data_IF_608719534918
#
_entry.id   IF_608719534918
#
_cell.length_a   1.000
_cell.length_b   1.000
_cell.length_c   1.000
_cell.angle_alpha   90.00
_cell.angle_beta   90.00
_cell.angle_gamma   90.00
#
_symmetry.space_group_name_H-M   'P 1'
#
loop_
_entity.id
_entity.type
_entity.pdbx_description
1 polymer ?
#
# COMPACT_ATOMS: atom_id res chain seq x y z
N UNK A 1 2.72 -7.60 39.00
CA UNK A 1 3.88 -6.81 39.38
C UNK A 1 4.87 -7.45 38.16
N UNK A 2 4.92 -6.81 37.08
CA UNK A 2 5.84 -6.48 36.08
C UNK A 2 5.19 -5.25 35.00
N UNK A 3 5.51 -3.74 35.13
CA UNK A 3 5.42 -3.22 34.83
C UNK A 3 7.06 -2.72 34.09
N UNK A 4 7.69 -3.75 33.82
CA UNK A 4 8.93 -3.64 32.93
C UNK A 4 9.07 -2.39 31.88
N UNK A 5 9.67 -1.34 32.42
CA UNK A 5 9.99 -0.48 32.01
C UNK A 5 10.38 -0.24 30.49
N UNK A 6 9.03 0.21 29.71
CA UNK A 6 9.08 0.30 28.44
C UNK A 6 10.11 0.88 27.52
N UNK A 7 11.31 1.34 28.12
CA UNK A 7 12.14 1.94 27.97
C UNK A 7 12.50 2.02 26.32
N UNK A 8 12.53 2.98 25.44
CA UNK A 8 13.48 2.04 23.92
C UNK A 8 15.19 1.98 23.84
N UNK A 9 15.49 1.00 22.83
CA UNK A 9 16.29 0.36 23.41
C UNK A 9 16.96 1.38 22.32
N UNK A 10 16.76 2.12 21.32
CA UNK A 10 17.71 2.92 20.83
C UNK A 10 16.71 4.12 19.96
N UNK A 11 17.08 5.11 19.22
CA UNK A 11 16.32 6.65 18.77
C UNK A 11 17.14 6.87 17.46
N UNK A 12 16.19 7.10 16.75
CA UNK A 12 16.90 7.04 15.11
C UNK A 12 16.89 8.70 15.19
N UNK A 13 18.52 9.38 15.52
CA UNK A 13 18.04 10.72 15.46
C UNK A 13 17.43 11.59 14.40
N UNK A 14 16.97 12.91 14.62
CA UNK A 14 16.37 13.84 14.03
C UNK A 14 17.26 14.14 12.72
N UNK A 15 17.11 14.01 11.51
CA UNK A 15 17.74 14.43 10.63
C UNK A 15 17.92 16.33 9.99
N UNK A 16 16.35 16.00 9.94
CA UNK A 16 15.87 17.03 8.95
C UNK A 16 15.31 17.99 9.98
N UNK A 17 15.65 19.92 9.75
CA UNK A 17 15.27 20.55 10.75
C UNK A 17 13.97 20.97 10.14
N UNK A 18 13.37 21.87 10.90
CA UNK A 18 12.37 22.50 10.77
C UNK A 18 12.28 23.18 9.22
N UNK A 19 12.63 24.27 8.89
CA UNK A 19 12.82 24.80 7.60
C UNK A 19 12.96 23.98 6.59
N UNK A 20 13.74 22.57 6.41
CA UNK A 20 13.39 21.50 5.50
C UNK A 20 12.33 21.16 5.54
N UNK A 21 11.58 20.65 6.51
CA UNK A 21 10.19 20.17 6.94
C UNK A 21 8.89 20.96 5.86
N UNK A 22 9.01 22.51 6.67
CA UNK A 22 8.32 23.60 6.01
C UNK A 22 8.55 22.99 4.24
N UNK A 23 9.56 23.45 3.74
CA UNK A 23 9.93 23.52 2.49
C UNK A 23 9.27 22.10 1.53
N UNK A 24 9.49 21.00 2.38
CA UNK A 24 9.08 19.71 2.36
C UNK A 24 7.57 19.50 1.92
N UNK A 25 7.09 20.07 3.06
CA UNK A 25 5.16 20.26 2.80
C UNK A 25 5.02 21.36 1.78
N UNK A 26 5.37 22.78 2.13
CA UNK A 26 4.97 23.27 0.53
C UNK A 26 4.94 22.32 -0.81
N UNK A 27 6.29 21.90 -0.92
CA UNK A 27 6.47 21.38 -2.19
C UNK A 27 5.68 19.91 -2.30
N UNK A 28 5.05 19.32 -1.56
CA UNK A 28 3.97 18.00 -1.30
C UNK A 28 2.71 18.98 -1.74
N UNK A 29 2.37 20.09 -1.02
CA UNK A 29 0.84 20.86 -1.04
C UNK A 29 0.59 21.33 -2.62
N UNK A 30 2.33 21.79 -3.27
CA UNK A 30 1.75 22.11 -4.88
C UNK A 30 1.88 21.13 -5.54
N UNK A 31 1.75 19.70 -5.61
CA UNK A 31 1.44 18.81 -6.10
C UNK A 31 0.46 18.20 -6.55
N UNK A 32 -0.35 17.62 -7.09
CA UNK A 32 -1.97 16.92 -7.56
C UNK A 32 -2.54 17.81 -8.09
N UNK A 33 -3.22 17.22 -8.81
CA UNK A 33 -3.94 17.68 -10.14
C UNK A 33 -5.62 18.17 -9.45
N UNK A 34 -6.02 17.61 -8.72
CA UNK A 34 -6.92 17.88 -7.76
C UNK A 34 -6.79 18.53 -6.82
N UNK A 35 -5.91 19.01 -6.74
CA UNK A 35 -6.14 20.31 -5.34
C UNK A 35 -5.80 22.08 -5.69
N UNK A 36 -6.28 22.73 -4.70
CA UNK A 36 -6.78 24.09 -5.27
C UNK A 36 -5.23 24.88 -5.59
N UNK A 37 -4.96 25.84 -6.64
CA UNK A 37 -3.81 25.82 -7.15
C UNK A 37 -2.64 26.83 -6.19
N UNK A 38 -3.97 27.58 -5.62
CA UNK A 38 -3.45 28.40 -4.30
C UNK A 38 -2.71 27.74 -2.74
N UNK A 39 -3.18 26.41 -2.97
CA UNK A 39 -2.72 25.72 -1.61
C UNK A 39 -1.95 25.71 -0.97
N UNK A 40 -0.36 25.32 -1.88
CA UNK A 40 0.65 25.41 -1.09
C UNK A 40 1.08 27.12 -0.91
N UNK A 41 0.84 28.45 -1.41
CA UNK A 41 1.09 29.45 -0.65
C UNK A 41 0.30 30.01 0.15
N UNK A 42 -1.33 29.98 0.48
CA UNK A 42 -2.26 30.01 1.51
C UNK A 42 -2.20 29.25 2.50
N UNK A 43 -1.93 27.94 2.30
CA UNK A 43 -2.09 27.39 3.79
C UNK A 43 -1.06 27.28 5.05
N UNK A 44 -1.53 27.94 5.82
CA UNK A 44 -1.37 28.53 7.56
C UNK A 44 -0.50 27.23 8.16
N UNK A 45 0.83 27.05 8.26
CA UNK A 45 1.23 25.79 9.86
C UNK A 45 0.74 26.66 10.77
N UNK A 46 -0.26 25.88 11.67
CA UNK A 46 -0.92 26.18 13.18
C UNK A 46 -0.16 25.50 13.82
N UNK A 47 0.71 24.49 14.28
CA UNK A 47 1.17 23.83 14.76
C UNK A 47 2.43 22.66 14.02
N UNK A 48 3.42 22.71 14.47
CA UNK A 48 4.44 21.64 14.05
C UNK A 48 5.46 21.32 15.50
N UNK A 49 5.68 20.20 15.43
CA UNK A 49 6.24 19.50 16.49
C UNK A 49 7.09 18.49 16.04
N UNK A 50 8.46 18.32 16.92
CA UNK A 50 9.04 16.64 16.63
C UNK A 50 8.11 16.01 17.39
N UNK A 51 8.36 15.00 17.01
CA UNK A 51 7.68 14.01 17.44
C UNK A 51 8.38 12.39 17.70
N UNK A 52 8.58 11.81 18.54
CA UNK A 52 9.94 10.53 18.62
C UNK A 52 8.46 9.66 19.14
N UNK A 53 8.49 8.71 17.91
CA UNK A 53 7.34 7.76 17.81
C UNK A 53 7.91 6.22 18.20
N UNK A 54 7.03 5.46 19.38
CA UNK A 54 7.39 4.57 20.06
C UNK A 54 7.50 3.59 18.60
N UNK A 55 8.19 2.52 18.28
CA UNK A 55 8.24 1.06 17.06
C UNK A 55 8.66 0.23 18.17
N UNK A 56 8.01 -1.18 17.54
CA UNK A 56 8.53 -2.75 18.28
C UNK A 56 8.98 -2.68 16.45
N UNK A 57 10.51 -3.00 16.49
CA UNK A 57 11.41 -3.32 15.50
C UNK A 57 11.78 -5.12 15.36
N UNK A 58 11.03 -5.98 14.38
CA UNK A 58 11.11 -7.18 14.56
C UNK A 58 12.05 -7.91 13.70
N UNK A 59 12.79 -8.41 13.95
CA UNK A 59 13.66 -9.68 12.96
C UNK A 59 13.31 -10.99 13.04
N UNK A 60 13.50 -11.90 12.20
CA UNK A 60 13.07 -12.57 12.04
C UNK A 60 13.89 -13.68 10.41
N UNK A 61 13.99 -14.96 10.87
CA UNK A 61 14.51 -15.67 9.58
C UNK A 61 12.75 -16.49 9.51
N UNK A 62 12.63 -16.96 7.73
CA UNK A 62 11.55 -17.26 7.53
C UNK A 62 11.90 -18.73 6.91
N UNK A 63 11.31 -19.78 6.80
CA UNK A 63 11.42 -21.17 6.30
C UNK A 63 9.94 -21.82 5.88
N UNK A 64 9.56 -20.94 4.45
CA UNK A 64 8.59 -20.71 3.62
C UNK A 64 8.21 -22.16 3.10
N UNK A 65 7.03 -23.11 3.00
CA UNK A 65 6.44 -23.95 2.33
C UNK A 65 5.48 -23.50 1.23
N UNK A 66 5.73 -23.08 0.32
CA UNK A 66 4.39 -22.66 -1.02
C UNK A 66 3.57 -23.51 -1.71
N UNK A 67 2.45 -23.74 -2.02
CA UNK A 67 1.94 -24.50 -3.44
C UNK A 67 1.17 -23.11 -4.32
N UNK A 68 0.92 -23.10 -5.43
CA UNK A 68 0.35 -22.55 -6.33
C UNK A 68 -0.22 -23.06 -7.15
N UNK A 69 -1.38 -23.12 -8.12
CA UNK A 69 -1.48 -23.25 -9.56
C UNK A 69 -1.03 -22.15 -10.79
N UNK A 70 -0.20 -22.71 -11.52
CA UNK A 70 0.34 -21.73 -12.61
C UNK A 70 -0.36 -22.14 -13.84
N UNK A 71 -0.66 -21.53 -15.18
CA UNK A 71 -0.77 -21.60 -16.26
C UNK A 71 -0.22 -20.71 -17.28
N UNK A 72 -0.06 -21.14 -18.10
CA UNK A 72 1.11 -20.14 -19.32
C UNK A 72 0.39 -19.58 -20.32
N UNK A 73 -1.58 -20.33 -20.17
CA UNK A 73 -1.69 -19.39 -21.25
C UNK A 73 -2.34 -18.31 -21.42
N UNK A 74 -2.81 -17.38 -22.29
CA UNK A 74 -2.73 -15.85 -22.31
C UNK A 74 -4.32 -15.60 -21.84
N UNK A 75 -4.43 -14.49 -21.30
CA UNK A 75 -5.19 -13.42 -20.75
C UNK A 75 -6.51 -14.12 -21.67
N UNK A 76 -8.05 -14.37 -21.36
CA UNK A 76 -9.23 -15.00 -22.40
C UNK A 76 -9.04 -16.31 -22.49
N UNK A 77 -7.85 -16.69 -22.87
CA UNK A 77 -7.82 -18.55 -23.06
C UNK A 77 -8.40 -19.42 -21.71
N UNK A 78 -9.06 -20.53 -22.14
CA UNK A 78 -9.36 -21.23 -20.99
C UNK A 78 -7.53 -22.04 -21.37
N UNK A 79 -7.42 -22.62 -20.02
CA UNK A 79 -5.83 -22.98 -20.01
C UNK A 79 -5.65 -24.05 -19.12
N UNK A 80 -4.99 -25.27 -19.38
CA UNK A 80 -4.87 -26.30 -18.11
C UNK A 80 -4.05 -25.27 -16.96
N UNK A 81 -4.09 -25.58 -15.82
CA UNK A 81 -3.36 -25.37 -14.32
C UNK A 81 -2.94 -26.37 -14.09
N UNK A 82 -1.36 -26.00 -14.30
CA UNK A 82 -1.04 -27.13 -13.17
C UNK A 82 0.23 -26.96 -11.99
N UNK A 83 -0.11 -27.70 -10.80
CA UNK A 83 -0.06 -27.20 -9.42
C UNK A 83 1.69 -26.99 -9.61
N UNK A 84 2.30 -26.23 -8.82
CA UNK A 84 3.45 -26.16 -8.43
C UNK A 84 3.59 -25.87 -6.95
N UNK A 85 5.24 -26.11 -6.67
CA UNK A 85 5.41 -26.19 -5.50
C UNK A 85 6.85 -25.62 -5.21
N UNK A 86 7.08 -25.23 -3.91
CA UNK A 86 8.68 -24.74 -3.71
C UNK A 86 8.95 -24.51 -2.13
N UNK A 87 9.80 -24.32 -1.81
CA UNK A 87 10.37 -23.21 -0.88
C UNK A 87 10.82 -22.22 -1.25
N UNK A 88 10.91 -21.45 -0.24
CA UNK A 88 11.51 -19.73 0.24
C UNK A 88 12.34 -19.94 1.42
N UNK A 89 13.37 -19.17 1.38
CA UNK A 89 14.05 -18.89 2.88
C UNK A 89 14.46 -17.80 2.44
N UNK A 90 14.29 -16.57 3.64
CA UNK A 90 14.37 -14.93 3.85
C UNK A 90 14.87 -15.32 5.05
N UNK A 91 15.28 -13.63 5.20
CA UNK A 91 15.80 -13.19 6.61
C UNK A 91 14.98 -11.35 6.48
N UNK A 92 14.24 -10.96 7.45
CA UNK A 92 14.07 -10.01 7.51
C UNK A 92 14.04 -9.26 8.94
N UNK A 93 14.61 -8.02 8.36
CA UNK A 93 14.83 -7.14 9.62
C UNK A 93 14.44 -5.90 9.51
N UNK A 94 14.03 -5.18 10.56
CA UNK A 94 13.25 -3.84 10.36
C UNK A 94 11.83 -3.67 10.22
N UNK A 95 10.88 -4.72 10.68
CA UNK A 95 9.59 -5.02 10.25
C UNK A 95 9.37 -4.15 11.70
N UNK A 96 8.61 -3.14 11.03
CA UNK A 96 7.96 -1.41 11.95
C UNK A 96 6.81 -1.74 12.57
N UNK A 97 5.77 -2.07 13.80
CA UNK A 97 5.06 -2.47 14.40
C UNK A 97 5.11 -1.01 15.55
N UNK A 98 3.76 0.16 15.18
CA UNK A 98 3.52 1.10 16.22
C UNK A 98 3.21 0.41 17.30
N UNK A 99 4.18 1.44 18.22
CA UNK A 99 3.89 1.12 19.45
C UNK A 99 3.24 1.96 20.21
N UNK A 100 2.83 2.65 19.87
CA UNK A 100 1.69 3.69 20.08
C UNK A 100 0.37 4.08 19.04
N UNK A 101 -0.51 5.05 19.31
CA UNK A 101 -1.70 5.07 18.83
C UNK A 101 -2.02 6.44 17.78
N UNK A 102 -0.56 7.16 17.58
CA UNK A 102 -0.07 8.54 17.02
C UNK A 102 -0.39 8.07 15.77
N UNK A 103 0.09 7.77 15.20
CA UNK A 103 -0.11 6.85 13.68
C UNK A 103 -0.52 5.61 12.80
N UNK A 104 -1.52 5.42 12.29
CA UNK A 104 -1.96 4.99 11.57
C UNK A 104 -0.75 3.60 10.92
N UNK A 105 -1.20 2.80 10.52
CA UNK A 105 0.08 1.69 9.81
C UNK A 105 -0.17 2.28 8.50
N UNK A 106 -1.10 2.70 7.73
CA UNK A 106 -1.01 3.41 6.35
C UNK A 106 -0.36 4.54 6.60
N UNK A 107 0.08 5.35 7.74
CA UNK A 107 0.64 6.70 7.66
C UNK A 107 1.89 6.05 7.39
N UNK A 108 2.59 5.29 8.82
CA UNK A 108 3.87 5.07 8.87
C UNK A 108 4.06 4.05 7.83
N UNK A 109 3.96 3.54 7.25
CA UNK A 109 4.47 3.08 5.70
C UNK A 109 4.02 4.10 4.35
N UNK A 110 3.80 4.89 4.41
CA UNK A 110 3.71 6.41 3.50
C UNK A 110 5.25 6.73 4.39
N UNK A 111 5.48 6.87 5.45
CA UNK A 111 6.41 7.84 6.10
C UNK A 111 8.05 6.82 5.94
N UNK A 112 7.96 5.59 5.44
CA UNK A 112 8.77 4.57 5.24
C UNK A 112 10.07 4.89 3.94
N UNK A 113 11.29 4.60 3.68
CA UNK A 113 11.69 4.16 4.62
C UNK A 113 12.54 4.89 5.99
N UNK A 114 12.44 4.51 6.93
CA UNK A 114 13.37 4.90 7.91
C UNK A 114 14.40 3.91 7.67
N UNK A 115 15.94 4.82 7.70
CA UNK A 115 17.61 4.17 8.05
C UNK A 115 17.26 3.46 9.58
N UNK A 116 17.28 2.25 10.01
CA UNK A 116 17.23 1.57 11.40
C UNK A 116 19.09 1.43 11.60
N UNK A 117 19.58 1.47 10.70
CA UNK A 117 21.19 1.18 10.93
C UNK A 117 22.06 2.62 11.59
N UNK A 118 21.17 3.87 11.46
CA UNK A 118 21.81 5.15 11.93
C UNK A 118 21.09 5.57 13.31
N UNK A 119 20.14 4.48 14.05
CA UNK A 119 19.59 4.40 15.34
C UNK A 119 20.71 4.18 16.10
N UNK A 120 20.94 5.08 17.27
CA UNK A 120 21.84 4.94 18.08
C UNK A 120 21.17 4.74 19.57
N UNK A 121 21.97 4.42 20.51
CA UNK A 121 21.41 4.60 22.53
C UNK A 121 20.62 5.39 22.06
N UNK A 122 19.83 4.90 23.04
CA UNK A 122 18.64 6.65 23.60
C UNK A 122 19.38 7.28 24.41
N UNK A 123 20.42 7.14 25.39
CA UNK A 123 20.93 8.21 25.95
C UNK A 123 22.34 8.92 25.34
N UNK A 124 22.10 8.84 23.95
CA UNK A 124 22.72 9.82 23.44
C UNK A 124 22.46 10.63 21.88
N UNK A 125 20.92 11.06 22.66
CA UNK A 125 20.24 11.76 22.20
C UNK A 125 19.42 12.56 23.24
N UNK A 126 20.08 13.74 23.21
CA UNK A 126 18.85 14.67 23.92
C UNK A 126 17.35 14.47 23.85
N UNK A 127 16.32 13.52 24.72
CA UNK A 127 14.78 13.44 24.58
C UNK A 127 14.38 14.60 25.37
N UNK A 128 14.90 15.08 26.22
CA UNK A 128 14.27 15.79 27.65
C UNK A 128 13.23 17.01 26.77
N UNK A 129 14.22 17.62 25.72
CA UNK A 129 13.28 19.00 24.89
C UNK A 129 12.80 18.18 23.70
N UNK A 130 12.17 17.22 23.72
CA UNK A 130 11.04 16.94 22.52
C UNK A 130 10.20 15.81 22.82
N UNK A 131 9.07 15.95 22.07
CA UNK A 131 7.97 15.01 22.58
C UNK A 131 8.34 13.50 22.25
N UNK A 132 7.86 12.93 23.41
CA UNK A 132 8.06 10.90 23.36
C UNK A 132 7.20 10.66 23.37
N UNK A 133 6.23 9.84 22.67
CA UNK A 133 5.38 9.39 22.82
C UNK A 133 5.62 7.98 23.70
N UNK A 134 4.64 7.24 24.59
CA UNK A 134 4.73 6.80 25.35
C UNK A 134 4.39 5.32 24.18
N UNK A 135 5.21 4.23 25.08
CA UNK A 135 4.78 2.72 24.90
C UNK A 135 3.69 2.08 25.00
N UNK A 136 2.38 2.31 24.73
CA UNK A 136 1.08 1.44 24.73
C UNK A 136 1.00 0.31 24.38
N UNK A 137 1.33 -0.24 23.54
CA UNK A 137 1.47 -1.56 22.56
C UNK A 137 2.33 -2.45 23.62
N UNK A 138 1.90 -3.08 24.24
CA UNK A 138 3.06 -4.67 24.61
C UNK A 138 3.28 -5.25 23.51
N UNK A 139 4.61 -6.05 23.80
CA UNK A 139 5.50 -6.99 22.89
C UNK A 139 4.37 -8.19 22.32
N UNK A 140 3.40 -8.97 23.54
CA UNK A 140 2.37 -9.42 23.12
C UNK A 140 1.41 -10.02 22.18
N UNK A 141 1.10 -8.32 21.90
CA UNK A 141 -0.02 -7.46 21.13
C UNK A 141 1.02 -7.17 19.82
N UNK A 142 1.72 -6.92 19.48
CA UNK A 142 2.81 -6.29 18.59
C UNK A 142 3.19 -7.94 17.82
N UNK A 143 3.65 -8.90 18.12
CA UNK A 143 4.06 -9.88 18.40
C UNK A 143 2.94 -10.54 16.66
N UNK A 144 1.67 -10.72 17.26
CA UNK A 144 0.79 -11.23 15.89
C UNK A 144 0.81 -10.45 14.78
N UNK A 145 0.86 -8.86 14.94
CA UNK A 145 1.13 -8.27 13.85
C UNK A 145 2.25 -8.14 13.03
N UNK A 146 3.30 -8.37 13.65
CA UNK A 146 4.83 -8.65 13.00
C UNK A 146 4.64 -10.44 12.21
N UNK A 147 3.99 -11.21 12.48
CA UNK A 147 4.01 -12.26 11.75
C UNK A 147 2.77 -12.44 10.60
N UNK A 148 1.93 -11.12 10.56
CA UNK A 148 0.89 -11.26 9.74
C UNK A 148 1.79 -10.57 8.52
N UNK A 149 2.58 -9.84 9.33
CA UNK A 149 3.19 -8.64 8.41
C UNK A 149 4.52 -9.31 7.22
N UNK A 150 4.99 -10.50 8.13
CA UNK A 150 6.31 -11.09 7.58
C UNK A 150 5.20 -12.63 6.68
N UNK A 151 4.29 -13.01 6.78
CA UNK A 151 3.43 -13.78 5.65
C UNK A 151 2.87 -13.43 4.58
N UNK A 152 2.44 -11.82 4.80
CA UNK A 152 2.20 -11.12 3.05
C UNK A 152 4.00 -11.02 2.73
N UNK A 153 4.95 -10.66 3.22
CA UNK A 153 6.14 -10.49 2.97
C UNK A 153 6.18 -11.51 1.95
N UNK A 154 6.37 -12.96 2.53
CA UNK A 154 6.73 -14.13 1.92
C UNK A 154 5.56 -14.28 1.01
N UNK A 155 4.61 -14.36 1.23
CA UNK A 155 3.58 -14.72 -0.27
C UNK A 155 3.70 -13.63 -1.25
N UNK A 156 4.09 -12.61 -1.26
CA UNK A 156 4.75 -11.72 -2.42
C UNK A 156 5.91 -12.34 -3.15
N UNK A 157 6.80 -12.99 -2.26
CA UNK A 157 8.03 -13.06 -2.60
C UNK A 157 7.90 -14.45 -3.01
N UNK A 158 7.15 -15.61 -2.54
CA UNK A 158 6.93 -16.57 -3.31
C UNK A 158 5.80 -16.54 -4.72
N UNK A 159 5.19 -15.34 -4.69
CA UNK A 159 4.25 -15.46 -5.79
C UNK A 159 5.28 -14.78 -7.57
N UNK A 160 6.36 -14.52 -7.20
CA UNK A 160 7.38 -14.15 -7.68
C UNK A 160 7.98 -14.88 -8.65
N UNK A 161 8.10 -16.52 -7.61
CA UNK A 161 8.16 -17.67 -8.49
C UNK A 161 7.56 -18.52 -9.11
N UNK A 162 5.88 -18.17 -9.45
CA UNK A 162 5.27 -18.54 -10.39
C UNK A 162 4.99 -17.82 -11.03
N UNK A 163 5.68 -18.83 -12.35
CA UNK A 163 5.27 -18.16 -13.89
C UNK A 163 3.84 -17.90 -14.13
N UNK A 164 4.01 -16.87 -15.33
CA UNK A 164 2.54 -16.81 -16.03
C UNK A 164 1.31 -16.40 -15.20
N UNK A 165 0.20 -16.67 -15.62
CA UNK A 165 -0.86 -16.36 -14.55
C UNK A 165 -0.67 -17.79 -13.00
N UNK A 166 -1.61 -16.94 -12.05
CA UNK A 166 -1.22 -17.84 -10.82
C UNK A 166 -2.89 -18.11 -10.21
N UNK A 167 -2.67 -19.08 -9.55
CA UNK A 167 -3.63 -18.88 -8.84
C UNK A 167 -3.65 -19.66 -7.60
N UNK A 168 -4.33 -19.85 -6.21
CA UNK A 168 -4.36 -20.48 -4.87
C UNK A 168 -3.15 -20.40 -4.43
N UNK A 169 -2.53 -19.72 -4.43
CA UNK A 169 -0.91 -19.31 -3.82
C UNK A 169 -1.46 -19.60 -2.35
N UNK A 170 -0.78 -20.48 -1.76
CA UNK A 170 -0.93 -20.87 -0.69
C UNK A 170 0.37 -20.68 -0.08
N UNK A 171 1.26 -20.04 1.38
CA UNK A 171 1.86 -20.52 2.01
C UNK A 171 1.59 -20.92 3.43
N UNK A 172 2.75 -21.40 3.83
CA UNK A 172 3.06 -21.58 4.71
C UNK A 172 4.43 -21.61 5.83
N UNK A 173 4.52 -20.10 6.61
CA UNK A 173 5.72 -19.76 7.03
C UNK A 173 5.78 -20.14 8.29
N UNK A 174 7.17 -20.99 8.57
CA UNK A 174 8.04 -20.97 10.04
C UNK A 174 8.87 -20.22 10.23
N UNK A 175 8.59 -19.25 11.36
CA UNK A 175 9.45 -18.28 11.41
C UNK A 175 10.10 -18.66 12.84
N UNK A 176 11.87 -18.56 12.85
CA UNK A 176 12.68 -18.98 13.35
C UNK A 176 13.57 -17.85 13.51
N UNK A 177 13.99 -17.37 15.01
CA UNK A 177 14.45 -16.42 15.42
C UNK A 177 13.66 -14.79 15.88
N UNK A 178 12.32 -15.61 16.19
CA UNK A 178 11.59 -13.97 15.99
C UNK A 178 12.05 -13.14 17.36
N UNK A 179 12.50 -12.10 17.42
CA UNK A 179 13.10 -11.15 18.16
C UNK A 179 12.46 -9.49 17.49
N UNK A 180 12.63 -9.02 18.40
CA UNK A 180 11.82 -7.17 18.82
C UNK A 180 12.89 -6.45 19.77
N UNK A 181 12.69 -5.02 19.22
CA UNK A 181 13.89 -4.02 19.76
C UNK A 181 12.73 -2.88 19.69
N UNK A 182 12.51 -1.93 20.79
CA UNK A 182 12.02 -0.88 20.92
C UNK A 182 12.89 0.43 20.66
N UNK A 183 12.64 0.84 19.22
CA UNK A 183 12.97 2.09 18.44
C UNK A 183 12.02 3.29 18.78
N UNK A 184 12.43 4.29 19.09
CA UNK A 184 11.95 5.61 18.84
C UNK A 184 12.23 6.23 17.25
N UNK A 185 11.32 6.43 16.46
CA UNK A 185 11.82 6.93 15.11
C UNK A 185 10.58 8.58 15.35
N UNK A 186 11.97 9.66 14.44
CA UNK A 186 11.46 10.82 14.77
C UNK A 186 10.57 10.92 13.03
N UNK A 187 9.24 12.29 13.98
CA UNK A 187 8.39 12.36 13.01
C UNK A 187 8.31 13.46 12.92
N UNK A 188 7.69 14.51 11.72
CA UNK A 188 7.34 16.16 11.95
C UNK A 188 5.94 15.74 11.91
N UNK A 189 4.81 16.10 13.27
CA UNK A 189 3.83 16.25 12.99
C UNK A 189 3.26 17.19 12.61
N UNK A 190 2.55 18.30 11.92
CA UNK A 190 2.19 19.03 11.37
C UNK A 190 0.75 19.23 11.50
N UNK A 191 0.47 20.45 11.85
CA UNK A 191 -1.41 20.88 11.30
C UNK A 191 -1.65 22.16 10.81
N UNK A 192 -2.10 22.69 9.66
CA UNK A 192 -1.87 23.53 8.78
C UNK A 192 -3.43 24.13 8.93
N UNK A 193 -3.46 24.82 8.24
CA UNK A 193 -4.97 25.89 8.03
C UNK A 193 -5.26 26.05 6.52
N UNK A 194 -6.10 25.98 5.70
CA UNK A 194 -6.68 26.60 4.74
C UNK A 194 -8.41 26.34 4.58
N UNK A 195 -8.92 27.54 4.25
CA UNK A 195 -10.25 27.61 3.65
C UNK A 195 -10.94 26.86 5.23
N UNK A 196 -10.47 27.86 6.60
CA UNK A 196 -10.80 27.26 7.71
C UNK A 196 -11.32 25.82 8.24
N UNK A 197 -10.50 25.14 7.19
CA UNK A 197 -10.32 23.51 7.39
C UNK A 197 -8.81 23.68 8.15
N UNK A 198 -8.43 22.08 9.01
CA UNK A 198 -7.80 22.03 9.65
C UNK A 198 -7.61 20.59 9.00
N UNK A 199 -6.13 20.83 8.51
CA UNK A 199 -5.29 19.09 7.97
C UNK A 199 -4.11 18.73 8.63
N UNK A 200 -3.82 17.41 9.06
CA UNK A 200 -2.73 16.84 8.89
C UNK A 200 -1.60 16.43 8.16
N UNK A 201 -0.49 16.57 8.50
CA UNK A 201 0.42 16.40 8.02
C UNK A 201 2.18 15.58 8.27
N UNK A 202 2.20 14.62 7.51
CA UNK A 202 3.35 14.40 8.32
C UNK A 202 4.49 14.11 7.50
N UNK A 203 6.16 14.17 8.24
CA UNK A 203 7.19 14.29 7.50
C UNK A 203 8.00 13.19 8.07
N UNK A 204 8.87 12.16 6.93
CA UNK A 204 9.36 11.65 8.05
C UNK A 204 11.18 12.34 8.67
N UNK A 205 11.19 12.30 9.58
CA UNK A 205 12.28 13.64 10.58
C UNK A 205 13.52 13.29 10.41
N UNK A 206 13.78 11.82 9.76
CA UNK A 206 15.85 11.16 8.89
C UNK A 206 15.66 11.88 7.60
N UNK A 207 14.66 11.28 7.05
CA UNK A 207 14.38 11.39 5.45
C UNK A 207 13.65 12.78 4.70
N UNK A 208 13.18 12.84 5.08
CA UNK A 208 12.10 14.39 4.68
C UNK A 208 10.91 13.91 3.83
N UNK A 209 10.81 12.50 3.71
CA UNK A 209 9.60 12.12 3.35
C UNK A 209 8.56 12.57 3.83
N UNK A 210 7.67 13.21 2.76
CA UNK A 210 6.46 14.01 2.93
C UNK A 210 5.13 13.54 2.90
N UNK A 211 4.07 13.45 3.85
CA UNK A 211 2.74 12.63 3.40
C UNK A 211 1.37 13.45 4.30
N UNK A 212 0.28 13.39 3.68
CA UNK A 212 -0.67 14.03 4.76
C UNK A 212 -2.14 14.20 3.84
N UNK A 213 -3.29 15.04 4.63
CA UNK A 213 -3.82 15.19 4.17
C UNK A 213 -3.96 16.86 3.05
N UNK A 214 -4.48 16.93 2.50
CA UNK A 214 -5.14 17.95 0.76
C UNK A 214 -6.74 18.06 1.13
N UNK A 215 -6.85 19.49 0.74
CA UNK A 215 -8.33 19.55 0.21
C UNK A 215 -8.26 19.43 -1.16
N UNK A 216 -9.70 19.15 -1.68
CA UNK A 216 -9.99 18.85 -3.41
C UNK A 216 -10.56 20.13 -3.83
N UNK A 217 -10.25 20.59 -4.90
CA UNK A 217 -10.64 21.82 -5.83
C UNK A 217 -11.64 21.18 -6.30
N UNK A 218 -13.30 21.75 -5.66
CA UNK A 218 -14.49 21.39 -6.49
C UNK A 218 -14.40 22.21 -7.82
N UNK A 219 -14.23 23.31 -8.15
CA UNK A 219 -13.71 24.07 -9.36
C UNK A 219 -13.13 22.73 -10.20
N UNK A 220 -12.50 22.26 -10.76
CA UNK A 220 -11.29 21.23 -11.05
C UNK A 220 -12.23 20.30 -11.12
N UNK A 221 -12.99 19.54 -10.10
CA UNK A 221 -13.97 18.28 -10.12
C UNK A 221 -15.17 18.82 -10.98
N UNK A 222 -15.66 20.02 -10.82
CA UNK A 222 -16.87 20.13 -11.52
C UNK A 222 -16.85 20.32 -13.15
N UNK A 223 -15.38 20.87 -13.43
CA UNK A 223 -14.91 21.08 -14.91
C UNK A 223 -14.71 19.75 -15.48
N UNK A 224 -14.06 19.04 -14.72
CA UNK A 224 -14.00 17.51 -15.84
C UNK A 224 -15.40 17.09 -15.29
N UNK A 225 -16.16 16.80 -14.52
CA UNK A 225 -17.51 16.19 -15.14
C UNK A 225 -17.93 17.14 -16.21
N UNK A 226 -18.05 18.02 -16.53
CA UNK A 226 -18.61 18.94 -17.20
C UNK A 226 -17.96 18.03 -18.53
N UNK A 227 -16.93 18.47 -18.64
CA UNK A 227 -16.22 17.75 -19.97
C UNK A 227 -16.13 16.48 -20.22
N UNK A 228 -16.51 16.20 -19.48
CA UNK A 228 -16.57 14.08 -19.05
C UNK A 228 -18.07 14.03 -20.14
N UNK A 229 -19.00 15.04 -19.27
CA UNK A 229 -20.53 15.04 -20.36
C UNK A 229 -20.25 15.55 -21.72
N UNK A 230 -19.96 16.69 -21.20
CA UNK A 230 -19.68 17.00 -23.17
C UNK A 230 -19.12 15.99 -24.20
N UNK A 231 -17.98 15.41 -23.83
CA UNK A 231 -17.65 14.16 -24.73
C UNK A 231 -18.37 13.07 -25.02
N UNK A 232 -19.13 12.62 -23.56
CA UNK A 232 -20.27 11.53 -23.84
C UNK A 232 -21.18 12.37 -25.03
N UNK A 233 -22.14 13.20 -24.88
CA UNK A 233 -23.08 14.20 -25.54
C UNK A 233 -21.97 14.01 -27.18
N UNK A 234 -20.92 14.33 -27.13
CA UNK A 234 -20.26 14.03 -28.88
C UNK A 234 -20.68 12.81 -29.12
N UNK A 235 -20.07 12.18 -28.20
CA UNK A 235 -19.79 9.95 -28.93
C UNK A 235 -21.27 10.11 -28.84
N UNK A 236 -22.43 10.29 -28.03
CA UNK A 236 -23.75 9.54 -28.34
C UNK A 236 -24.03 10.55 -29.77
N UNK A 237 -24.13 11.90 -29.92
CA UNK A 237 -23.93 12.27 -31.33
C UNK A 237 -23.55 11.66 -32.67
N UNK A 238 -22.16 11.50 -32.31
CA UNK A 238 -21.81 10.69 -33.85
C UNK A 238 -21.78 9.17 -33.79
N UNK A 239 -22.49 8.72 -32.98
CA UNK A 239 -23.27 7.10 -32.79
C UNK A 239 -24.44 7.07 -33.44
N UNK A 240 -25.40 8.56 -33.26
CA UNK A 240 -26.66 8.88 -33.56
C UNK A 240 -26.43 9.00 -35.00
N UNK A 241 -25.42 9.99 -35.31
CA UNK A 241 -25.42 9.99 -37.00
C UNK A 241 -25.10 9.28 -38.22
N UNK A 242 -24.37 8.12 -37.05
CA UNK A 242 -23.76 6.90 -37.82
C UNK A 242 -25.29 5.73 -38.10
N UNK A 243 -26.28 5.84 -37.09
CA UNK A 243 -27.62 5.34 -37.58
C UNK A 243 -28.25 6.23 -38.13
N UNK A 244 -28.40 7.34 -38.13
CA UNK A 244 -29.44 7.90 -39.56
C UNK A 244 -29.05 7.39 -41.04
N UNK A 245 -27.63 6.79 -41.16
CA UNK A 245 -27.30 6.25 -42.41
C UNK A 245 -28.16 4.95 -43.14
N UNK A 246 -28.04 4.53 -42.00
CA UNK A 246 -28.68 2.76 -42.00
C UNK A 246 -30.74 3.14 -42.31
N UNK A 247 -31.06 3.65 -41.93
CA UNK A 247 -32.49 3.93 -42.09
C UNK A 247 -33.44 4.55 -43.25
N UNK A 248 -32.40 5.12 -44.61
CA UNK A 248 -32.71 5.27 -45.51
C UNK A 248 -33.30 4.37 -46.89
N UNK A 249 -32.71 2.85 -46.48
CA UNK A 249 -33.33 1.86 -47.51
C UNK A 249 -33.98 0.80 -46.67
N UNK A 250 -34.89 0.60 -46.17
CA UNK A 250 -35.49 -0.19 -45.85
C UNK A 250 -36.85 -0.22 -45.93
N UNK A 251 -38.02 0.64 -46.81
CA UNK A 251 -38.86 0.41 -47.17
C UNK A 251 -39.77 -0.54 -47.97
N UNK A 252 -39.87 -1.89 -47.46
CA UNK A 252 -41.01 -2.99 -47.75
C UNK A 252 -40.86 -4.34 -47.35
N UNK A 253 -41.16 -4.72 -46.41
CA UNK A 253 -41.92 -5.82 -46.14
C UNK A 253 -42.16 -6.10 -44.63
N UNK A 254 -43.57 -6.31 -44.51
CA UNK A 254 -43.88 -7.52 -44.10
C UNK A 254 -43.98 -8.10 -42.51
N UNK A 255 -44.79 -7.65 -41.51
CA UNK A 255 -45.84 -8.39 -40.45
C UNK A 255 -44.78 -9.69 -39.87
N UNK A 256 -44.67 -9.63 -38.56
CA UNK A 256 -45.40 -10.41 -37.66
C UNK A 256 -44.55 -9.88 -36.08
N UNK A 257 -45.89 -10.33 -35.15
CA UNK A 257 -45.82 -10.36 -33.67
C UNK A 257 -44.62 -10.84 -33.09
N UNK A 258 -44.40 -10.73 -31.80
CA UNK A 258 -44.56 -11.27 -30.62
C UNK A 258 -44.39 -10.34 -29.80
N UNK A 259 -44.53 -9.67 -28.44
CA UNK A 259 -44.89 -10.11 -27.23
C UNK A 259 -43.89 -10.00 -25.99
N UNK A 260 -43.62 -9.17 -25.38
CA UNK A 260 -43.71 -9.37 -23.49
C UNK A 260 -41.69 -9.32 -23.46
N UNK A 261 -41.13 -8.90 -22.80
CA UNK A 261 -41.17 -8.02 -21.41
C UNK A 261 -40.02 -7.27 -20.89
N UNK A 262 -40.09 -6.20 -20.38
CA UNK A 262 -39.15 -5.48 -19.22
C UNK A 262 -38.01 -6.56 -18.60
N UNK A 263 -36.98 -6.22 -18.04
CA UNK A 263 -36.39 -5.52 -16.61
C UNK A 263 -35.18 -5.26 -16.66
N UNK A 264 -35.04 -4.25 -16.19
CA UNK A 264 -33.06 -3.78 -15.22
C UNK A 264 -32.37 -4.07 -14.56
N UNK A 265 -30.93 -3.46 -15.07
CA UNK A 265 -30.19 -2.67 -14.36
C UNK A 265 -29.10 -3.66 -13.07
N UNK A 266 -28.17 -3.59 -13.42
CA UNK A 266 -27.52 -3.26 -11.93
C UNK A 266 -25.99 -2.82 -13.00
N UNK A 267 -25.34 -1.69 -12.88
CA UNK A 267 -24.59 -1.37 -11.43
C UNK A 267 -22.87 -2.31 -11.28
N UNK A 268 -21.76 -1.23 -12.28
CA UNK A 268 -21.03 -0.87 -11.39
C UNK A 268 -20.41 -2.42 -10.36
N UNK A 269 -18.91 -2.88 -10.90
CA UNK A 269 -17.75 -3.20 -9.58
C UNK A 269 -16.52 -2.61 -10.49
N UNK A 270 -16.36 -1.53 -9.38
CA UNK A 270 -15.15 -0.82 -9.25
C UNK A 270 -14.05 -1.83 -8.75
N UNK A 271 -13.59 -1.61 -9.36
CA UNK A 271 -11.86 -2.90 -9.47
C UNK A 271 -11.16 -2.88 -8.21
N UNK A 272 -11.17 -4.35 -7.36
CA UNK A 272 -10.23 -4.67 -6.37
C UNK A 272 -8.46 -4.15 -6.18
N UNK A 273 -8.05 -2.80 -7.50
CA UNK A 273 -6.65 -3.22 -7.95
C UNK A 273 -5.87 -1.85 -6.93
N UNK A 274 -6.41 -1.27 -5.94
CA UNK A 274 -6.27 0.01 -4.69
C UNK A 274 -5.17 -0.78 -3.99
N UNK A 275 -5.19 -2.20 -3.89
CA UNK A 275 -4.29 -2.52 -2.61
C UNK A 275 -2.91 -2.65 -2.48
N UNK A 276 -1.94 -2.37 -3.55
CA UNK A 276 -0.86 -2.98 -4.05
C UNK A 276 0.40 -2.21 -4.10
N UNK A 277 0.07 -0.67 -3.29
CA UNK A 277 1.50 -0.07 -3.32
C UNK A 277 2.10 0.71 -1.66
N UNK A 278 1.53 -0.13 -0.93
CA UNK A 278 2.46 -0.14 0.06
C UNK A 278 3.58 -0.68 0.72
N UNK A 279 4.70 -0.60 1.07
CA UNK A 279 6.23 -1.43 1.19
C UNK A 279 7.23 -0.38 1.65
N UNK A 280 7.68 -0.39 2.61
CA UNK A 280 8.94 -0.33 3.77
C UNK A 280 9.58 -0.61 2.60
N UNK A 281 11.12 -0.92 2.24
CA UNK A 281 12.25 -1.59 1.25
C UNK A 281 12.87 -1.91 2.79
N UNK A 282 11.96 -3.36 3.06
CA UNK A 282 12.73 -4.24 4.15
C UNK A 282 13.65 -4.85 3.30
N UNK A 283 15.07 -4.29 4.12
CA UNK A 283 16.67 -5.61 3.69
C UNK A 283 16.51 -6.41 4.08
N UNK A 284 16.46 -7.34 2.78
CA UNK A 284 16.60 -8.59 2.87
C UNK A 284 18.61 -8.59 2.43
N UNK A 285 19.17 -8.92 3.52
CA UNK A 285 20.42 -9.32 3.09
C UNK A 285 19.85 -10.91 2.37
N UNK A 286 21.22 -10.07 1.14
CA UNK A 286 21.31 -11.30 0.20
C UNK A 286 22.39 -12.29 0.59
N UNK A 287 21.51 -13.66 1.20
CA UNK A 287 22.45 -14.59 1.25
C UNK A 287 21.49 -16.09 0.77
N UNK A 288 20.35 -15.44 -0.22
CA UNK A 288 19.45 -16.24 -0.85
C UNK A 288 20.43 -17.47 -1.20
N UNK A 289 20.80 -19.11 -0.94
CA UNK A 289 20.33 -19.76 -2.03
C UNK A 289 19.49 -20.06 -2.36
N UNK A 290 19.64 -20.65 -4.13
CA UNK A 290 18.58 -20.15 -4.92
C UNK A 290 17.08 -21.29 -4.76
N UNK A 291 16.15 -21.03 -4.79
CA UNK A 291 14.86 -21.19 -4.52
C UNK A 291 15.45 -22.94 -4.91
N UNK A 292 15.14 -24.12 -4.43
CA UNK A 292 14.75 -25.25 -5.22
C UNK A 292 13.15 -25.38 -5.61
N UNK A 293 12.80 -25.11 -6.95
CA UNK A 293 12.06 -25.08 -8.18
C UNK A 293 11.63 -26.50 -8.23
N UNK A 294 10.76 -27.63 -7.19
CA UNK A 294 10.84 -28.68 -8.35
C UNK A 294 9.57 -28.80 -8.37
N UNK A 295 10.17 -28.85 -10.33
CA UNK A 295 8.64 -29.30 -10.89
C UNK A 295 8.76 -30.97 -10.59
N UNK A 296 7.39 -30.88 -10.00
CA UNK A 296 7.19 -32.25 -9.83
C UNK A 296 5.92 -32.26 -10.53
N UNK A 297 6.12 -33.16 -11.87
CA UNK A 297 5.17 -33.01 -12.94
C UNK A 297 4.68 -34.22 -12.82
N UNK A 298 2.96 -34.19 -12.26
CA UNK A 298 2.10 -35.62 -11.92
C UNK A 298 2.02 -36.57 -12.59
N UNK A 299 3.13 -37.33 -13.09
CA UNK A 299 2.70 -38.55 -13.55
C UNK A 299 1.21 -39.05 -13.86
N UNK A 300 0.88 -38.55 -15.33
CA UNK A 300 -0.23 -38.87 -15.33
C UNK A 300 -0.54 -40.84 -15.52
N UNK A 301 -1.20 -41.43 -15.37
CA UNK A 301 -1.01 -42.61 -15.18
C UNK A 301 -1.88 -43.07 -16.86
N UNK A 302 -0.89 -43.94 -18.14
CA UNK A 302 -1.29 -44.19 -18.98
C UNK A 302 -2.21 -45.26 -18.92
N UNK A 303 -3.04 -45.44 -19.56
CA UNK A 303 -4.10 -46.20 -19.56
C UNK A 303 -4.33 -46.47 -21.02
N UNK A 304 -3.44 -47.33 -21.57
CA UNK A 304 -3.45 -48.15 -22.19
C UNK A 304 -4.32 -49.90 -21.87
N UNK A 305 -5.04 -49.91 -22.81
CA UNK A 305 -6.13 -51.48 -22.10
C UNK A 305 -7.49 -50.69 -22.93
#
# INVERSE_FOLDING_TARGET
PDAKSLTPNRVVPLSVDRDTAVANMRRWLGKGFWRPGDLSERAAVTTMTAVYVPYWVFTAQTFTYWTADSSQTPFGARGDWVPLSGEHRSSYSGLLVGASSVLTPSETAALCPFDLGRAVPTNQVDLENVIVEQFRVQRKYARPLARQGLENLERAACAQYVPGRNRNLKVNVRLEGLSSERVLLPIWVMAYRFQDQTFRFLINGQTGKATGQAPTSWKKIAAAVLIAILILLMLLALMGLGGAMMNADAGKHSKRRHTFATEKSEQATCTAEELRKVRCPIRSVAGSRPARTTYRAALQPSLSG
#
